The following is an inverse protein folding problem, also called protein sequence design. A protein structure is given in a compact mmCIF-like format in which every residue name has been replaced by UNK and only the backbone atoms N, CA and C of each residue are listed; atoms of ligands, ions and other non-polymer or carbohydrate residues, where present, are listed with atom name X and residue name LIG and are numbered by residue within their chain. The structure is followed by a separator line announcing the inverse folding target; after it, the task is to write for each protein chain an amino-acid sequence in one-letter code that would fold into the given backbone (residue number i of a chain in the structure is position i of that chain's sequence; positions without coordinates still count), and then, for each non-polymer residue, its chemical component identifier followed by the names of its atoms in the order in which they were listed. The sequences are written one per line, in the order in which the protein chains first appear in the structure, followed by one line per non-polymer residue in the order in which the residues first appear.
data_IF_228240762476
#
_entry.id   IF_228240762476
#
_cell.length_a   1.000
_cell.length_b   1.000
_cell.length_c   1.000
_cell.angle_alpha   90.00
_cell.angle_beta   90.00
_cell.angle_gamma   90.00
#
_symmetry.space_group_name_H-M   'P 1'
#
loop_
_entity.id
_entity.type
_entity.pdbx_description
1 polymer ?
#
# COMPACT_ATOMS: atom_id res chain seq x y z
N UNK A 1 38.80 -19.89 -29.53
CA UNK A 1 37.41 -19.02 -28.60
C UNK A 1 37.71 -19.41 -27.38
N UNK A 2 38.53 -18.80 -26.79
CA UNK A 2 38.81 -18.74 -25.66
C UNK A 2 37.14 -18.41 -24.51
N UNK A 3 37.26 -19.87 -23.66
CA UNK A 3 36.10 -19.54 -22.71
C UNK A 3 36.47 -18.51 -21.52
N UNK A 4 35.95 -17.29 -21.48
CA UNK A 4 36.10 -16.59 -19.65
C UNK A 4 35.30 -17.01 -19.60
N UNK A 5 35.71 -17.84 -17.86
CA UNK A 5 34.66 -17.94 -17.00
C UNK A 5 34.02 -16.50 -16.34
N UNK A 6 32.86 -16.74 -16.45
CA UNK A 6 32.40 -15.57 -15.45
C UNK A 6 33.62 -14.85 -14.30
N UNK A 7 33.75 -13.68 -14.17
CA UNK A 7 34.31 -13.46 -12.38
C UNK A 7 33.50 -13.59 -11.51
N UNK A 8 33.81 -13.98 -10.59
CA UNK A 8 33.41 -14.23 -9.25
C UNK A 8 32.83 -12.70 -9.18
N UNK A 9 31.42 -12.55 -8.52
CA UNK A 9 30.86 -11.34 -8.30
C UNK A 9 31.71 -11.30 -6.78
N UNK A 10 32.30 -10.20 -6.29
CA UNK A 10 32.20 -10.02 -4.52
C UNK A 10 30.90 -10.02 -3.96
N UNK A 11 31.43 -11.42 -3.25
CA UNK A 11 29.95 -11.41 -2.29
C UNK A 11 29.98 -9.76 -1.35
N UNK A 12 28.66 -9.30 -1.41
CA UNK A 12 28.34 -8.29 -1.13
C UNK A 12 28.81 -8.83 1.29
N UNK A 13 28.99 -8.03 1.93
CA UNK A 13 28.46 -7.59 3.24
C UNK A 13 27.14 -8.95 3.68
N UNK A 14 27.41 -8.96 4.93
CA UNK A 14 26.02 -10.15 5.30
C UNK A 14 25.29 -8.94 5.85
N UNK A 15 23.97 -9.43 5.71
CA UNK A 15 22.79 -8.42 6.05
C UNK A 15 21.57 -9.20 6.97
N UNK A 16 20.77 -8.63 8.07
CA UNK A 16 19.43 -9.18 8.46
C UNK A 16 18.69 -9.25 7.20
N UNK A 17 17.48 -9.96 6.71
CA UNK A 17 16.61 -10.11 6.05
C UNK A 17 15.44 -10.85 6.29
N UNK A 18 14.27 -10.72 6.40
CA UNK A 18 13.24 -11.43 6.20
C UNK A 18 12.85 -12.57 5.08
N UNK A 19 12.82 -13.68 4.92
CA UNK A 19 12.53 -14.31 4.00
C UNK A 19 11.16 -15.67 4.19
N UNK A 20 11.00 -16.37 3.19
CA UNK A 20 10.50 -16.97 3.18
C UNK A 20 10.57 -18.40 2.36
N UNK A 21 10.54 -19.32 2.30
CA UNK A 21 10.90 -20.94 1.35
C UNK A 21 9.77 -21.79 1.07
N UNK A 22 8.71 -21.58 1.67
CA UNK A 22 7.71 -22.17 1.66
C UNK A 22 6.50 -20.98 1.35
N UNK A 23 5.16 -21.27 0.64
CA UNK A 23 4.26 -20.60 1.33
C UNK A 23 3.27 -21.39 2.32
N UNK A 24 2.65 -20.38 3.41
CA UNK A 24 2.27 -20.99 4.53
C UNK A 24 1.95 -19.69 5.14
N UNK A 25 1.67 -20.16 6.58
CA UNK A 25 0.96 -19.10 7.31
C UNK A 25 2.21 -18.29 8.23
N UNK A 26 1.78 -17.09 9.01
CA UNK A 26 3.01 -16.23 9.51
C UNK A 26 4.35 -17.48 9.70
N UNK A 27 4.66 -17.79 10.29
CA UNK A 27 5.31 -18.90 10.69
C UNK A 27 6.55 -19.38 9.78
N UNK A 28 6.05 -19.29 8.21
CA UNK A 28 6.94 -19.53 7.31
C UNK A 28 7.95 -18.33 7.12
N UNK A 29 7.36 -17.33 7.46
CA UNK A 29 8.34 -15.89 7.75
C UNK A 29 9.42 -16.11 8.83
N UNK A 30 10.95 -15.91 8.48
CA UNK A 30 12.03 -16.32 9.36
C UNK A 30 13.27 -15.09 9.11
N UNK A 31 14.10 -14.15 9.87
CA UNK A 31 15.01 -13.69 9.83
C UNK A 31 16.58 -14.44 9.51
N UNK A 32 17.13 -14.80 8.41
CA UNK A 32 17.89 -14.98 7.53
C UNK A 32 19.04 -13.89 7.42
N UNK A 33 20.52 -14.51 7.62
CA UNK A 33 21.68 -13.67 6.70
C UNK A 33 21.39 -14.14 4.74
N UNK A 34 21.87 -12.94 4.47
CA UNK A 34 21.78 -12.78 2.91
C UNK A 34 22.57 -11.91 2.58
N UNK A 35 23.66 -11.94 1.52
CA UNK A 35 24.13 -11.05 1.32
C UNK A 35 23.25 -9.50 0.54
N UNK A 36 24.19 -8.48 0.90
CA UNK A 36 23.41 -7.22 0.18
C UNK A 36 24.20 -7.07 -0.78
N UNK A 37 22.74 -6.57 -1.05
CA UNK A 37 22.69 -6.16 -2.77
C UNK A 37 23.90 -5.14 -3.41
N UNK A 38 24.28 -5.01 -4.21
CA UNK A 38 25.08 -3.48 -5.29
C UNK A 38 23.93 -3.40 -6.28
N UNK A 39 23.92 -1.64 -6.79
CA UNK A 39 22.95 -1.03 -6.88
C UNK A 39 23.38 -1.92 -8.78
N UNK A 40 22.83 -2.13 -9.34
CA UNK A 40 22.33 -2.27 -10.74
C UNK A 40 22.04 -0.71 -11.45
N UNK A 41 22.63 -0.92 -12.71
CA UNK A 41 22.23 -0.12 -13.57
C UNK A 41 20.69 0.67 -13.33
N UNK A 42 20.38 2.27 -13.31
CA UNK A 42 19.30 2.96 -12.81
C UNK A 42 18.98 2.48 -11.30
N UNK A 43 19.69 1.94 -10.62
CA UNK A 43 19.06 1.52 -9.00
C UNK A 43 20.09 2.43 -7.99
N UNK A 44 19.87 2.25 -7.01
CA UNK A 44 19.96 2.79 -5.65
C UNK A 44 20.10 1.99 -4.65
N UNK A 45 21.28 1.89 -4.01
CA UNK A 45 20.48 0.65 -2.82
C UNK A 45 21.03 1.40 -1.32
N UNK A 46 20.12 0.96 -0.78
CA UNK A 46 19.55 1.60 0.54
C UNK A 46 19.79 1.05 2.15
N UNK A 47 20.15 1.51 2.90
CA UNK A 47 20.46 1.35 4.01
C UNK A 47 19.28 1.66 4.58
N UNK A 48 18.62 0.74 5.10
CA UNK A 48 16.94 0.53 5.52
C UNK A 48 17.32 0.88 7.68
N UNK A 49 15.74 1.89 7.58
CA UNK A 49 15.69 2.05 8.51
C UNK A 49 14.50 1.64 9.29
N UNK A 50 13.76 1.51 8.58
CA UNK A 50 12.07 1.26 8.67
C UNK A 50 11.66 0.76 7.15
N UNK A 51 10.79 -0.50 7.48
CA UNK A 51 10.03 -1.42 6.88
C UNK A 51 8.74 -1.15 6.89
N UNK A 52 7.56 -0.52 5.82
CA UNK A 52 6.08 -0.97 6.07
C UNK A 52 5.81 -2.11 5.89
N UNK A 53 4.59 -2.69 7.08
CA UNK A 53 4.52 -4.59 6.07
C UNK A 53 2.86 -3.96 5.81
N UNK A 54 2.85 -4.63 4.60
CA UNK A 54 1.56 -4.54 3.69
C UNK A 54 0.35 -5.74 3.65
N UNK A 55 -0.65 -5.84 3.72
CA UNK A 55 -1.66 -7.17 3.10
C UNK A 55 -1.05 -7.39 2.51
N UNK A 56 -0.29 -7.19 1.10
CA UNK A 56 -0.07 -7.95 -0.49
C UNK A 56 0.95 -8.50 0.12
N UNK A 57 1.89 -8.48 0.97
CA UNK A 57 2.64 -9.56 1.52
C UNK A 57 2.39 -10.75 2.09
N UNK A 58 1.19 -10.76 2.91
CA UNK A 58 0.80 -11.96 3.32
C UNK A 58 -0.12 -12.43 1.88
N UNK A 59 -0.86 -11.68 0.95
CA UNK A 59 -1.42 -12.83 -0.27
C UNK A 59 -0.03 -12.85 -0.83
N UNK A 60 1.14 -12.55 -0.77
CA UNK A 60 2.45 -13.20 -1.59
C UNK A 60 2.59 -14.78 -0.78
N UNK A 61 3.18 -14.53 0.79
CA UNK A 61 3.22 -15.09 1.58
C UNK A 61 2.14 -16.77 1.59
N UNK A 62 1.35 -16.46 1.09
CA UNK A 62 -0.16 -17.49 0.97
C UNK A 62 0.32 -18.02 -0.49
N UNK A 63 0.58 -17.48 -1.47
CA UNK A 63 1.07 -18.20 -2.52
C UNK A 63 -0.31 -17.62 -3.35
N UNK A 64 -1.46 -16.75 -2.65
CA UNK A 64 -2.23 -16.03 -3.88
C UNK A 64 -1.64 -15.40 -4.75
N UNK A 65 -0.94 -14.45 -4.98
CA UNK A 65 0.22 -14.10 -6.03
C UNK A 65 1.69 -14.52 -6.27
N UNK A 66 1.50 -15.02 -7.74
CA UNK A 66 2.88 -15.67 -8.17
C UNK A 66 3.65 -14.65 -7.46
N UNK A 67 5.00 -15.18 -6.75
CA UNK A 67 6.41 -14.86 -6.49
C UNK A 67 7.12 -16.25 -6.25
N UNK A 68 8.36 -15.82 -6.87
CA UNK A 68 9.46 -17.04 -6.92
C UNK A 68 9.82 -16.82 -5.07
N UNK A 69 10.54 -18.14 -5.02
CA UNK A 69 10.61 -18.82 -3.74
C UNK A 69 12.31 -19.27 -4.12
N UNK A 70 13.02 -19.23 -3.05
CA UNK A 70 12.78 -18.09 -1.74
C UNK A 70 12.43 -16.82 -1.94
N UNK A 71 11.28 -16.42 -1.16
CA UNK A 71 10.93 -15.03 -1.34
C UNK A 71 11.64 -13.89 -0.08
N UNK A 72 11.91 -12.48 -0.61
CA UNK A 72 12.20 -11.64 0.38
C UNK A 72 11.17 -10.62 0.40
N UNK A 73 10.24 -10.81 1.71
CA UNK A 73 9.32 -9.34 1.26
C UNK A 73 9.40 -8.22 1.60
N UNK A 74 8.82 -7.38 1.60
CA UNK A 74 8.72 -5.96 1.84
C UNK A 74 8.68 -4.91 0.54
N UNK A 75 7.81 -4.37 0.76
CA UNK A 75 7.46 -3.39 -0.37
C UNK A 75 7.48 -2.00 -0.24
N UNK A 76 7.68 -1.28 0.92
CA UNK A 76 8.77 -0.05 0.90
C UNK A 76 9.85 0.29 2.27
N UNK A 77 10.29 1.12 2.09
CA UNK A 77 11.23 1.42 3.11
C UNK A 77 12.01 2.47 2.97
N UNK A 78 12.33 3.20 4.36
CA UNK A 78 12.92 4.01 4.36
C UNK A 78 14.40 4.01 4.88
N UNK A 79 15.43 4.80 4.53
CA UNK A 79 16.64 4.51 5.10
C UNK A 79 17.48 5.64 4.26
N UNK A 80 18.61 5.48 4.21
CA UNK A 80 19.82 6.32 3.84
C UNK A 80 20.08 5.69 2.78
N UNK A 81 20.60 6.26 1.61
CA UNK A 81 21.37 5.92 0.30
C UNK A 81 22.63 5.62 0.19
N UNK A 82 23.07 4.01 0.47
CA UNK A 82 24.41 3.52 0.25
C UNK A 82 25.53 3.96 -0.75
N UNK A 83 24.85 3.66 -1.89
CA UNK A 83 25.84 3.59 -3.21
C UNK A 83 24.11 3.84 -4.27
N UNK A 84 25.18 4.20 -5.54
CA UNK A 84 24.52 4.70 -6.44
C UNK A 84 24.79 3.63 -7.98
N UNK A 85 23.91 3.63 -8.27
CA UNK A 85 24.28 2.41 -10.00
C UNK A 85 24.47 3.76 -11.07
N UNK A 86 24.74 2.80 -12.07
CA UNK A 86 25.45 3.52 -13.30
C UNK A 86 23.67 4.21 -13.66
N UNK A 87 23.86 5.62 -14.61
CA UNK A 87 23.19 6.31 -15.25
C UNK A 87 22.32 7.01 -13.98
N UNK A 88 22.10 6.74 -12.64
CA UNK A 88 21.10 7.00 -12.09
C UNK A 88 21.69 8.81 -11.09
N UNK A 89 20.48 9.78 -11.67
CA UNK A 89 21.10 10.97 -11.82
C UNK A 89 20.07 11.61 -10.18
N UNK A 90 20.42 12.49 -9.44
CA UNK A 90 19.85 13.49 -8.08
C UNK A 90 19.64 12.76 -7.08
N UNK A 91 20.67 11.42 -6.54
CA UNK A 91 20.87 10.56 -5.61
C UNK A 91 22.18 11.06 -4.98
N UNK A 92 22.62 11.14 -3.84
CA UNK A 92 23.76 10.89 -3.32
C UNK A 92 24.35 9.66 -1.98
N UNK A 93 25.24 8.86 -2.26
CA UNK A 93 25.58 8.53 -1.06
C UNK A 93 25.21 9.34 0.40
N UNK A 94 24.55 8.75 1.33
CA UNK A 94 23.64 10.07 2.52
C UNK A 94 22.75 10.44 2.37
N UNK A 95 21.83 10.59 1.34
CA UNK A 95 20.58 11.20 1.34
C UNK A 95 19.55 10.30 1.90
N UNK A 96 18.92 10.75 2.49
CA UNK A 96 17.50 10.01 3.23
C UNK A 96 16.59 10.01 2.09
N UNK A 97 16.44 8.66 2.35
CA UNK A 97 15.31 8.59 1.05
C UNK A 97 14.04 7.59 1.73
N UNK A 98 12.99 7.41 0.72
CA UNK A 98 11.78 6.94 1.17
C UNK A 98 11.39 6.28 -0.44
N UNK A 99 11.20 4.88 -0.29
CA UNK A 99 11.42 4.43 -1.43
C UNK A 99 10.66 2.64 -1.68
N UNK A 100 9.02 3.16 -2.80
CA UNK A 100 8.52 1.42 -2.70
C UNK A 100 9.56 0.35 -3.59
N UNK A 101 9.20 -0.61 -2.85
CA UNK A 101 10.61 -1.72 -3.07
C UNK A 101 9.18 -3.19 -3.51
N UNK A 102 8.80 -2.46 -4.95
CA UNK A 102 7.84 -3.49 -5.39
C UNK A 102 8.25 -4.54 -5.91
N UNK A 103 9.49 -5.18 -6.46
CA UNK A 103 9.86 -6.24 -6.21
C UNK A 103 10.53 -7.14 -4.77
N UNK A 104 10.18 -6.83 -3.85
CA UNK A 104 9.70 -7.15 -2.86
C UNK A 104 11.62 -6.86 -2.19
N UNK A 105 12.07 -7.21 -0.84
CA UNK A 105 13.72 -7.25 -0.33
C UNK A 105 13.27 -6.20 0.75
N UNK A 106 12.50 -5.43 0.60
CA UNK A 106 12.15 -3.88 1.78
C UNK A 106 12.44 -4.25 3.17
N UNK A 107 12.27 -5.50 3.71
CA UNK A 107 12.13 -5.93 4.88
C UNK A 107 13.79 -6.65 5.38
N UNK A 108 14.81 -5.61 5.09
CA UNK A 108 16.08 -6.21 4.93
C UNK A 108 17.12 -5.03 5.41
N UNK A 109 18.14 -5.21 6.08
CA UNK A 109 18.88 -4.32 6.43
C UNK A 109 19.86 -3.31 5.04
N UNK A 110 19.14 -3.62 4.14
CA UNK A 110 19.79 -3.20 2.78
C UNK A 110 18.90 -3.88 1.12
N UNK A 111 18.57 -2.88 0.60
CA UNK A 111 17.53 -3.05 -0.57
C UNK A 111 18.34 -2.66 -1.83
N UNK A 112 17.98 -2.99 -3.09
CA UNK A 112 18.45 -2.13 -3.82
C UNK A 112 17.12 -2.11 -4.89
N UNK A 113 16.79 -0.79 -5.42
CA UNK A 113 15.60 -0.22 -5.78
C UNK A 113 15.92 0.98 -6.73
N UNK A 114 15.13 0.68 -7.83
CA UNK A 114 15.18 1.49 -9.01
C UNK A 114 14.53 3.03 -8.49
N UNK A 115 15.73 4.08 -9.15
CA UNK A 115 16.20 5.50 -8.47
C UNK A 115 14.68 6.56 -8.99
N UNK A 116 14.12 5.75 -9.83
CA UNK A 116 12.56 5.96 -9.98
C UNK A 116 11.55 6.02 -8.83
N UNK A 117 11.55 5.15 -8.06
CA UNK A 117 10.23 4.25 -6.88
C UNK A 117 11.27 5.58 -5.67
N UNK A 118 12.26 5.80 -5.66
CA UNK A 118 12.58 6.09 -4.53
C UNK A 118 12.26 8.13 -4.87
N UNK A 119 12.06 8.61 -2.99
CA UNK A 119 12.01 9.92 -2.70
C UNK A 119 12.92 10.35 -2.09
N UNK A 120 13.68 11.53 -2.42
CA UNK A 120 14.41 11.87 -1.47
C UNK A 120 13.85 12.90 -0.41
N UNK A 121 14.06 12.54 1.25
CA UNK A 121 13.42 13.04 2.21
C UNK A 121 14.48 14.32 2.36
N UNK A 122 14.25 15.06 1.62
CA UNK A 122 14.67 16.89 2.19
C UNK A 122 13.90 17.91 1.49
N UNK A 123 13.94 18.99 1.73
CA UNK A 123 13.41 20.52 1.89
C UNK A 123 12.42 20.41 2.41
N UNK A 124 11.22 19.87 2.28
CA UNK A 124 9.76 20.09 2.81
C UNK A 124 9.72 19.05 3.40
N UNK A 125 10.48 17.66 3.25
CA UNK A 125 10.39 16.51 3.91
C UNK A 125 11.40 15.97 4.44
N UNK A 126 12.64 17.28 4.98
CA UNK A 126 13.66 16.83 5.64
C UNK A 126 12.98 16.78 7.37
N UNK A 127 12.30 17.05 7.78
CA UNK A 127 11.76 16.64 9.15
C UNK A 127 10.76 15.79 9.31
N UNK A 128 10.21 14.69 8.23
CA UNK A 128 9.58 13.94 8.00
C UNK A 128 10.05 12.49 9.12
N UNK A 129 9.74 12.18 9.66
CA UNK A 129 9.40 10.94 10.67
C UNK A 129 9.55 9.71 9.77
N UNK A 130 11.05 9.33 10.07
CA UNK A 130 11.00 7.89 9.12
C UNK A 130 10.17 6.52 9.38
N UNK A 131 9.52 6.58 10.42
CA UNK A 131 8.82 5.11 10.58
C UNK A 131 7.27 5.95 9.76
N UNK A 132 6.89 7.47 10.16
CA UNK A 132 5.98 7.46 9.13
C UNK A 132 6.08 7.38 8.15
N UNK A 133 7.09 8.00 6.97
CA UNK A 133 7.05 8.02 5.87
C UNK A 133 7.15 6.51 5.94
N UNK A 134 7.63 5.69 6.06
CA UNK A 134 7.66 4.09 5.82
C UNK A 134 5.87 3.44 5.76
N UNK A 135 5.08 3.79 6.76
CA UNK A 135 3.67 3.78 6.37
C UNK A 135 2.93 4.50 5.39
N UNK A 136 3.40 5.21 5.32
CA UNK A 136 2.62 6.29 3.83
C UNK A 136 2.99 5.59 2.55
N UNK A 137 3.91 5.47 2.21
CA UNK A 137 4.46 5.01 0.71
C UNK A 137 3.70 4.56 0.21
N UNK A 138 2.98 3.10 0.75
CA UNK A 138 2.37 1.83 0.18
C UNK A 138 0.80 2.62 -0.21
N UNK A 139 0.60 2.89 1.40
CA UNK A 139 -1.14 3.09 1.86
C UNK A 139 -1.32 4.47 1.72
N UNK A 140 -0.86 5.65 1.51
CA UNK A 140 -0.98 7.30 1.41
C UNK A 140 -1.13 7.04 -0.62
N UNK A 141 -0.40 6.64 -1.00
CA UNK A 141 0.21 6.22 -2.59
C UNK A 141 -1.42 5.60 -3.13
N UNK A 142 -1.10 4.38 -2.73
CA UNK A 142 -2.70 3.98 -3.45
C UNK A 142 -4.04 4.34 -3.02
N UNK A 143 -4.15 4.67 -1.46
CA UNK A 143 -5.19 6.24 -1.50
C UNK A 143 -5.74 7.19 -2.95
N UNK A 144 -4.10 8.13 -2.99
CA UNK A 144 -4.16 9.18 -3.88
C UNK A 144 -4.65 8.55 -4.87
N UNK A 145 -4.01 7.13 -5.64
CA UNK A 145 -4.38 6.42 -6.65
C UNK A 145 -5.88 5.95 -7.19
N UNK A 146 -6.21 5.73 -6.02
CA UNK A 146 -8.19 5.04 -6.19
C UNK A 146 -8.79 6.26 -6.29
N UNK A 147 -8.40 7.27 -5.55
CA UNK A 147 -9.47 7.96 -5.73
C UNK A 147 -9.05 9.12 -6.73
N UNK A 148 -8.40 9.54 -7.06
CA UNK A 148 -7.74 10.15 -8.42
C UNK A 148 -7.00 9.57 -9.69
N UNK A 149 -6.91 8.54 -10.11
CA UNK A 149 -6.56 7.97 -11.05
C UNK A 149 -7.34 6.94 -11.83
N UNK A 150 -8.17 6.15 -10.48
CA UNK A 150 -8.96 5.00 -10.97
C UNK A 150 -10.37 5.42 -10.78
N UNK A 151 -10.25 6.12 -9.66
CA UNK A 151 -12.17 6.57 -9.20
C UNK A 151 -12.40 7.70 -9.46
N UNK A 152 -11.81 9.16 -10.12
CA UNK A 152 -11.45 10.38 -10.43
C UNK A 152 -12.92 11.08 -9.51
N UNK A 153 -12.26 11.21 -8.70
CA UNK A 153 -13.33 11.61 -7.40
C UNK A 153 -13.68 13.21 -7.89
N UNK A 154 -14.95 13.54 -7.75
CA UNK A 154 -14.92 14.56 -8.21
C UNK A 154 -15.78 15.66 -6.51
N UNK A 155 -15.42 16.66 -6.29
CA UNK A 155 -16.30 17.91 -5.58
C UNK A 155 -17.68 17.42 -5.42
N UNK A 156 -18.51 17.27 -3.89
CA UNK A 156 -19.07 16.81 -3.28
C UNK A 156 -19.91 15.66 -3.51
N UNK A 157 -19.03 14.96 -3.95
CA UNK A 157 -19.52 13.33 -4.37
C UNK A 157 -19.29 12.63 -3.17
N UNK A 158 -20.22 11.45 -3.26
CA UNK A 158 -19.82 10.01 -2.26
C UNK A 158 -19.38 9.37 -2.27
N UNK A 159 -18.73 9.22 -1.44
CA UNK A 159 -17.16 7.95 -1.32
C UNK A 159 -17.70 7.18 -0.21
N UNK A 160 -17.45 5.71 -0.71
CA UNK A 160 -17.74 4.79 0.50
C UNK A 160 -16.14 3.86 0.78
N UNK A 161 -15.65 3.81 1.31
CA UNK A 161 -14.35 3.14 1.89
C UNK A 161 -14.43 1.44 2.57
N UNK A 162 -14.01 0.69 2.30
CA UNK A 162 -14.17 -0.48 2.56
C UNK A 162 -13.31 -1.01 3.54
N UNK A 163 -13.18 -2.26 4.50
CA UNK A 163 -12.25 -1.82 5.40
C UNK A 163 -11.07 -0.71 6.14
N UNK A 164 -12.25 0.76 6.40
CA UNK A 164 -12.05 1.79 6.72
C UNK A 164 -11.21 2.03 8.08
N UNK A 165 -11.06 1.14 8.97
CA UNK A 165 -10.02 1.19 9.84
C UNK A 165 -8.56 0.62 9.15
N UNK A 166 -8.36 0.26 7.97
CA UNK A 166 -6.97 -0.62 7.43
C UNK A 166 -6.09 0.85 7.01
N UNK A 167 -4.46 0.78 6.89
CA UNK A 167 -4.17 2.04 6.54
C UNK A 167 -4.34 2.66 5.38
N UNK A 168 -4.78 1.91 4.34
CA UNK A 168 -5.26 2.70 2.91
C UNK A 168 -6.55 3.63 3.40
N UNK A 169 -7.55 2.76 4.05
CA UNK A 169 -8.79 3.40 4.62
C UNK A 169 -8.83 4.59 4.98
N UNK A 170 -8.02 4.73 6.00
CA UNK A 170 -7.37 5.99 7.03
C UNK A 170 -7.13 7.12 6.16
N UNK A 171 -6.30 6.58 5.36
CA UNK A 171 -5.54 7.55 4.26
C UNK A 171 -6.80 8.04 3.60
N UNK A 172 -7.30 7.25 2.53
CA UNK A 172 -8.63 7.68 2.18
C UNK A 172 -9.54 8.87 2.20
N UNK A 173 -10.07 8.42 3.48
CA UNK A 173 -11.06 9.09 4.11
C UNK A 173 -10.63 10.60 4.02
N UNK A 174 -9.26 10.76 4.44
CA UNK A 174 -8.80 11.97 5.00
C UNK A 174 -8.45 12.95 3.53
N UNK A 175 -7.87 12.04 2.54
CA UNK A 175 -7.61 12.57 1.50
C UNK A 175 -9.05 12.91 0.23
N UNK A 176 -9.55 11.96 0.37
CA UNK A 176 -11.40 12.27 -0.12
C UNK A 176 -11.77 13.35 0.61
N UNK A 177 -11.74 13.86 1.78
CA UNK A 177 -12.12 15.16 2.17
C UNK A 177 -11.13 16.55 1.63
N UNK A 178 -9.96 16.25 1.49
CA UNK A 178 -9.20 17.07 0.90
C UNK A 178 -9.24 17.26 -0.42
N UNK A 179 -10.03 16.47 -1.44
CA UNK A 179 -10.30 16.49 -2.47
C UNK A 179 -11.90 16.60 -2.35
N UNK A 180 -12.50 17.56 -1.56
CA UNK A 180 -13.39 17.78 -1.74
C UNK A 180 -14.67 16.98 -2.09
N UNK A 181 -14.64 15.80 -1.28
CA UNK A 181 -15.56 14.98 -1.20
C UNK A 181 -17.00 14.93 -0.37
N UNK A 182 -18.28 15.00 -0.68
CA UNK A 182 -18.93 15.59 -0.23
C UNK A 182 -20.04 14.71 1.22
N UNK A 183 -19.83 12.97 0.70
CA UNK A 183 -19.90 12.52 2.17
C UNK A 183 -18.98 11.09 1.87
N UNK A 184 -18.62 11.07 3.11
CA UNK A 184 -17.15 9.89 3.07
C UNK A 184 -17.77 8.95 4.34
N UNK A 185 -18.72 7.50 4.12
CA UNK A 185 -19.03 6.20 4.40
C UNK A 185 -17.55 5.81 4.80
N UNK A 186 -17.43 4.90 5.92
CA UNK A 186 -16.75 3.74 6.18
C UNK A 186 -17.53 2.37 6.43
N UNK A 187 -16.65 1.33 5.76
CA UNK A 187 -17.13 0.23 7.19
C UNK A 187 -16.16 -0.66 7.27
N UNK A 188 -16.76 -1.28 8.45
CA UNK A 188 -15.12 -1.88 9.03
C UNK A 188 -16.00 -3.12 9.78
N UNK A 189 -15.32 -4.29 10.00
CA UNK A 189 -15.99 -5.66 11.00
C UNK A 189 -16.23 -6.00 11.89
N UNK A 190 -16.00 -4.56 13.02
CA UNK A 190 -16.41 -4.45 14.26
C UNK A 190 -16.41 -3.03 14.98
N UNK A 191 -17.15 -2.66 15.90
CA UNK A 191 -17.85 -1.56 16.98
C UNK A 191 -16.22 -0.62 17.21
N UNK A 192 -15.12 -1.80 17.44
CA UNK A 192 -13.94 -0.93 17.84
C UNK A 192 -13.38 -0.79 16.94
N UNK A 193 -13.09 -1.45 15.68
CA UNK A 193 -12.62 -0.55 14.23
C UNK A 193 -13.49 0.45 14.22
N UNK A 194 -14.88 0.59 13.81
CA UNK A 194 -15.64 2.00 13.83
C UNK A 194 -15.14 2.69 14.64
N UNK A 195 -14.82 3.00 15.67
CA UNK A 195 -14.69 3.94 16.95
C UNK A 195 -13.34 4.69 16.53
N UNK A 196 -12.13 3.40 16.09
CA UNK A 196 -10.84 3.70 15.66
C UNK A 196 -11.00 4.92 14.48
N UNK A 197 -11.86 4.03 13.57
CA UNK A 197 -11.98 5.11 11.91
C UNK A 197 -12.35 6.27 11.91
N UNK A 198 -13.82 6.80 13.17
CA UNK A 198 -14.11 7.70 13.43
C UNK A 198 -13.20 9.02 13.38
N UNK A 199 -11.63 8.60 13.81
CA UNK A 199 -11.09 9.46 14.01
C UNK A 199 -10.09 10.25 12.49
N UNK A 200 -10.66 9.68 11.33
CA UNK A 200 -10.01 10.18 10.26
C UNK A 200 -10.86 10.81 8.93
N UNK A 201 -11.78 11.45 9.71
CA UNK A 201 -12.56 11.92 8.30
C UNK A 201 -13.95 11.84 8.04
N UNK A 202 -14.67 10.26 8.46
CA UNK A 202 -15.60 10.09 7.63
C UNK A 202 -16.75 10.42 8.92
N UNK A 203 -17.77 11.00 7.75
CA UNK A 203 -19.04 11.07 8.22
C UNK A 203 -19.99 9.89 9.47
N UNK A 204 -19.57 8.82 8.17
CA UNK A 204 -20.01 7.72 9.67
C UNK A 204 -19.31 6.67 9.14
N UNK A 205 -19.44 5.83 10.06
CA UNK A 205 -18.71 3.97 9.64
C UNK A 205 -19.47 3.25 10.30
N UNK A 206 -19.74 2.43 9.50
CA UNK A 206 -21.12 1.10 10.04
C UNK A 206 -20.32 -0.49 9.73
N UNK A 207 -21.15 -1.14 9.98
CA UNK A 207 -20.78 -2.59 9.88
C UNK A 207 -21.80 -2.73 8.42
N UNK A 208 -20.89 -4.13 7.91
CA UNK A 208 -21.40 -4.11 6.27
C UNK A 208 -22.82 -4.67 6.18
N UNK A 209 -23.78 -5.03 6.78
CA UNK A 209 -25.05 -5.26 6.98
C UNK A 209 -25.59 -4.17 7.23
N UNK A 210 -25.27 -2.93 7.37
CA UNK A 210 -25.58 -1.67 7.45
C UNK A 210 -25.16 -0.65 6.61
N UNK A 211 -24.38 -0.66 5.57
CA UNK A 211 -23.92 -0.05 4.59
C UNK A 211 -24.81 0.35 3.28
N UNK A 212 -26.08 -0.82 3.06
CA UNK A 212 -26.96 -0.24 1.82
C UNK A 212 -28.63 0.70 2.56
N UNK A 213 -28.28 0.74 3.49
CA UNK A 213 -28.97 1.49 4.43
C UNK A 213 -28.46 2.97 4.89
N UNK A 214 -27.17 2.85 5.32
CA UNK A 214 -26.86 4.30 5.34
C UNK A 214 -26.35 4.99 3.97
N UNK A 215 -25.64 4.10 2.92
CA UNK A 215 -25.88 5.16 1.81
C UNK A 215 -27.32 5.67 1.20
N UNK A 216 -28.35 4.81 1.08
CA UNK A 216 -29.73 5.35 0.78
C UNK A 216 -30.14 6.68 1.64
N UNK A 217 -29.61 6.36 2.93
CA UNK A 217 -30.07 7.84 3.65
C UNK A 217 -29.39 8.57 3.77
N UNK A 218 -28.38 8.50 3.44
CA UNK A 218 -26.85 9.81 2.91
C UNK A 218 -27.16 10.30 1.84
N UNK A 219 -27.69 9.56 0.76
CA UNK A 219 -27.98 10.21 -0.69
C UNK A 219 -29.33 10.12 -1.20
N UNK A 220 -29.90 10.09 -0.30
CA UNK A 220 -31.95 10.18 -0.57
C UNK A 220 -31.93 9.30 -1.58
N UNK A 221 -31.37 8.19 -1.39
CA UNK A 221 -31.34 6.64 -2.38
C UNK A 221 -30.91 6.99 -3.53
N UNK A 222 -30.02 7.84 -3.85
CA UNK A 222 -29.17 8.21 -5.25
C UNK A 222 -27.80 7.22 -5.29
N UNK A 223 -27.58 6.42 -4.29
CA UNK A 223 -26.24 5.59 -4.33
C UNK A 223 -25.27 6.34 -4.04
N UNK A 224 -24.06 5.42 -3.85
CA UNK A 224 -22.68 6.11 -3.96
C UNK A 224 -21.64 6.48 -5.47
N UNK A 225 -21.48 7.43 -5.53
CA UNK A 225 -20.63 8.22 -6.53
C UNK A 225 -19.27 7.07 -6.61
N UNK A 226 -18.87 6.50 -5.81
CA UNK A 226 -17.34 6.22 -5.43
C UNK A 226 -17.37 5.14 -4.62
N UNK A 227 -17.16 3.79 -4.70
CA UNK A 227 -16.55 3.13 -3.82
C UNK A 227 -15.39 2.03 -3.92
N UNK A 228 -14.57 2.41 -2.68
CA UNK A 228 -13.35 1.70 -2.93
C UNK A 228 -13.18 0.79 -2.21
N UNK A 229 -12.85 -0.61 -2.78
CA UNK A 229 -13.07 -2.13 -2.52
C UNK A 229 -11.47 -2.90 -2.40
N UNK A 230 -11.09 -3.09 -1.35
CA UNK A 230 -9.69 -3.87 -0.97
C UNK A 230 -9.92 -5.18 -0.78
N UNK A 231 -11.50 -5.75 -0.25
CA UNK A 231 -11.91 -6.45 0.13
C UNK A 231 -12.34 -7.91 -0.61
N UNK A 232 -12.87 -7.42 -1.64
CA UNK A 232 -13.57 -8.50 -1.94
C UNK A 232 -14.31 -9.98 -2.01
N UNK A 233 -14.21 -10.72 -2.19
CA UNK A 233 -15.48 -11.88 -1.89
C UNK A 233 -16.91 -11.68 -2.39
N UNK A 234 -17.48 -12.23 -1.83
CA UNK A 234 -19.26 -12.11 -2.05
C UNK A 234 -19.85 -10.64 -1.40
N UNK A 235 -19.14 -9.84 -0.84
CA UNK A 235 -19.56 -8.54 -0.87
C UNK A 235 -19.19 -7.66 -1.90
N UNK A 236 -18.47 -7.75 -2.47
CA UNK A 236 -18.16 -7.12 -3.72
C UNK A 236 -19.24 -7.01 -4.93
N UNK A 237 -19.91 -8.35 -4.94
CA UNK A 237 -20.73 -8.24 -6.02
C UNK A 237 -22.13 -7.73 -5.12
N UNK A 238 -22.22 -6.52 -3.80
CA UNK A 238 -23.49 -6.70 -3.25
C UNK A 238 -22.99 -4.88 -3.20
N UNK A 239 -21.79 -4.84 -2.92
CA UNK A 239 -21.50 -3.12 -2.95
C UNK A 239 -21.70 -2.37 -4.62
N UNK A 240 -21.47 -3.20 -5.60
CA UNK A 240 -21.60 -2.96 -7.04
C UNK A 240 -23.22 -2.64 -7.14
N UNK A 241 -24.14 -3.34 -6.46
CA UNK A 241 -25.58 -2.62 -6.87
C UNK A 241 -26.03 -1.43 -5.88
N UNK A 242 -24.86 -0.82 -5.24
CA UNK A 242 -25.66 0.74 -4.15
C UNK A 242 -24.53 1.96 -4.92
N UNK A 243 -24.06 1.75 -5.99
CA UNK A 243 -23.89 2.80 -6.77
C UNK A 243 -24.75 3.60 -7.99
N UNK A 244 -24.63 4.90 -6.97
CA UNK A 244 -25.74 5.77 -8.39
C UNK A 244 -25.07 5.71 -10.05
N UNK A 245 -25.70 6.35 -10.55
CA UNK A 245 -25.53 6.61 -12.10
C UNK A 245 -24.37 7.16 -12.11
N UNK A 246 -23.58 6.52 -13.18
CA UNK A 246 -22.21 6.58 -13.57
C UNK A 246 -21.12 6.81 -12.06
N UNK A 247 -21.78 5.98 -11.35
CA UNK A 247 -20.83 5.59 -9.73
C UNK A 247 -19.69 5.19 -10.43
N UNK A 248 -18.85 4.72 -9.70
CA UNK A 248 -17.62 3.56 -9.64
C UNK A 248 -17.31 3.19 -8.98
N UNK A 249 -17.11 1.88 -9.03
CA UNK A 249 -16.27 0.65 -8.34
C UNK A 249 -14.92 0.39 -8.30
N UNK A 250 -13.91 1.09 -7.49
CA UNK A 250 -12.74 0.83 -7.67
C UNK A 250 -12.22 -0.64 -6.97
N UNK A 251 -11.89 -1.74 -7.38
CA UNK A 251 -11.76 -2.76 -6.81
C UNK A 251 -9.78 -2.62 -6.83
N UNK A 252 -8.55 -2.76 -5.94
CA UNK A 252 -7.71 -2.50 -5.45
C UNK A 252 -7.24 -3.35 -4.39
N UNK A 253 -7.95 -4.94 -4.06
CA UNK A 253 -7.10 -5.76 -3.23
C UNK A 253 -8.64 -6.76 -3.34
N UNK A 254 -8.00 -7.60 -2.67
CA UNK A 254 -8.80 -9.40 -2.70
C UNK A 254 -8.38 -9.58 -1.02
N UNK A 255 -8.39 -9.12 -0.13
CA UNK A 255 -8.61 -9.74 1.30
C UNK A 255 -9.26 -10.79 1.80
N UNK A 256 -10.48 -11.21 0.91
CA UNK A 256 -10.92 -12.28 1.20
C UNK A 256 -10.45 -13.46 0.47
N UNK A 257 -9.50 -13.61 -0.36
CA UNK A 257 -8.77 -14.27 -0.74
C UNK A 257 -10.08 -14.92 -1.54
N UNK A 258 -11.25 -14.49 -2.22
CA UNK A 258 -12.51 -15.35 -3.06
C UNK A 258 -12.45 -14.26 -4.41
N UNK A 259 -12.78 -14.96 -5.53
CA UNK A 259 -12.94 -14.58 -6.88
C UNK A 259 -14.43 -14.35 -6.93
N UNK A 260 -15.19 -12.90 -7.53
CA UNK A 260 -16.73 -13.01 -8.11
C UNK A 260 -16.74 -12.49 -9.57
N UNK A 261 -17.94 -13.54 -10.29
CA UNK A 261 -18.11 -12.99 -11.81
C UNK A 261 -18.96 -11.91 -11.48
N UNK A 262 -18.56 -10.92 -12.55
CA UNK A 262 -19.40 -9.58 -12.69
C UNK A 262 -20.19 -10.11 -14.13
N UNK A 263 -21.38 -9.77 -14.52
CA UNK A 263 -22.38 -9.79 -15.69
C UNK A 263 -21.88 -8.54 -16.33
N UNK A 264 -21.25 -9.11 -17.26
CA UNK A 264 -20.70 -8.03 -18.47
C UNK A 264 -21.93 -6.94 -19.05
N UNK A 265 -22.67 -7.14 -19.21
CA UNK A 265 -23.87 -5.73 -19.19
C UNK A 265 -24.04 -5.28 -17.84
N UNK A 266 -23.98 -5.74 -16.49
CA UNK A 266 -24.51 -5.38 -15.33
C UNK A 266 -23.80 -3.23 -15.54
N UNK A 267 -22.87 -2.82 -16.31
CA UNK A 267 -22.73 -1.74 -16.11
C UNK A 267 -23.19 -0.76 -17.13
N UNK A 268 -23.49 -1.04 -18.46
CA UNK A 268 -24.71 -0.74 -18.77
C UNK A 268 -26.07 -0.22 -18.31
N UNK A 269 -26.40 -1.43 -18.07
CA UNK A 269 -27.85 -1.12 -17.52
C UNK A 269 -28.47 -0.58 -16.49
N UNK A 270 -26.93 -0.24 -15.88
CA UNK A 270 -26.68 0.56 -14.18
C UNK A 270 -26.30 1.90 -14.54
N UNK A 271 -25.58 2.06 -15.40
CA UNK A 271 -25.08 3.22 -15.99
C UNK A 271 -23.74 3.58 -15.04
N UNK A 272 -23.07 2.70 -14.37
CA UNK A 272 -21.94 2.63 -13.78
C UNK A 272 -20.48 1.75 -14.13
N UNK A 273 -19.15 2.43 -13.54
CA UNK A 273 -18.38 1.52 -14.00
C UNK A 273 -17.42 0.74 -13.02
N UNK A 274 -16.42 -0.59 -13.40
CA UNK A 274 -15.75 -1.48 -12.57
C UNK A 274 -14.58 -0.80 -13.03
N UNK A 275 -13.49 -0.17 -12.52
CA UNK A 275 -12.38 0.12 -12.50
C UNK A 275 -11.03 -0.75 -11.56
N UNK A 276 -9.90 -0.72 -11.78
CA UNK A 276 -8.78 -1.52 -11.21
C UNK A 276 -8.18 -0.38 -10.87
N UNK A 277 -7.56 -0.93 -9.58
CA UNK A 277 -6.03 -0.08 -9.26
C UNK A 277 -5.03 -1.13 -8.75
N UNK A 278 -3.88 -1.03 -9.30
CA UNK A 278 -2.72 -2.18 -8.79
C UNK A 278 -1.42 -1.02 -8.98
N UNK A 279 -0.82 -1.30 -7.48
CA UNK A 279 0.11 -0.03 -7.41
C UNK A 279 1.30 -0.56 -8.21
N UNK A 280 1.54 -1.97 -8.72
CA UNK A 280 2.59 -2.52 -9.04
C UNK A 280 2.41 -2.68 -10.35
N UNK A 281 1.14 -2.82 -11.00
CA UNK A 281 0.42 -2.37 -12.10
C UNK A 281 0.86 -1.37 -12.81
N UNK A 282 0.84 -0.28 -12.06
CA UNK A 282 1.17 1.56 -12.19
C UNK A 282 2.65 1.54 -12.53
N UNK A 283 3.60 0.77 -11.92
CA UNK A 283 4.91 1.42 -11.49
C UNK A 283 5.57 0.47 -13.02
N UNK A 284 5.07 0.22 -13.44
CA UNK A 284 5.51 -0.75 -14.69
C UNK A 284 4.76 -0.18 -15.59
N UNK A 285 3.76 0.61 -15.87
CA UNK A 285 3.43 1.32 -17.21
C UNK A 285 3.27 2.86 -17.09
N UNK A 286 3.30 3.51 -15.96
CA UNK A 286 3.13 4.91 -15.56
C UNK A 286 4.09 5.31 -14.59
N UNK A 287 5.55 4.81 -14.79
CA UNK A 287 5.85 5.68 -13.49
C UNK A 287 6.47 6.68 -13.40
N UNK A 288 6.03 7.68 -14.23
CA UNK A 288 5.93 9.06 -13.63
C UNK A 288 4.75 9.53 -12.93
N UNK A 289 3.68 9.04 -13.23
CA UNK A 289 2.45 8.98 -12.41
C UNK A 289 2.50 8.34 -10.98
N UNK A 290 3.22 7.15 -10.62
CA UNK A 290 3.49 6.51 -9.34
C UNK A 290 4.34 7.82 -8.69
N UNK A 291 5.24 7.77 -9.02
CA UNK A 291 6.11 8.80 -8.73
C UNK A 291 5.79 10.57 -7.76
N UNK A 292 4.95 11.19 -8.85
CA UNK A 292 3.88 12.04 -8.38
C UNK A 292 3.17 11.77 -6.90
N UNK A 293 2.64 10.86 -7.07
CA UNK A 293 1.76 10.10 -6.35
C UNK A 293 2.48 9.97 -5.11
N UNK A 294 3.95 9.05 -5.32
CA UNK A 294 4.52 8.93 -4.01
C UNK A 294 5.01 10.66 -3.45
N UNK A 295 5.44 11.13 -4.10
CA UNK A 295 5.63 12.99 -3.70
C UNK A 295 5.15 12.93 -2.98
N UNK A 296 3.44 13.11 -3.35
CA UNK A 296 2.28 13.95 -2.96
C UNK A 296 1.97 13.14 -1.69
N UNK A 297 1.86 11.87 -1.76
CA UNK A 297 1.85 11.39 -0.76
C UNK A 297 2.44 11.29 0.95
N UNK A 298 4.41 11.80 0.62
CA UNK A 298 4.84 12.07 1.61
C UNK A 298 4.46 13.48 2.12
N UNK A 299 4.08 14.30 0.94
CA UNK A 299 3.86 15.97 1.17
C UNK A 299 2.54 16.05 1.95
N UNK A 300 1.60 15.25 2.01
CA UNK A 300 0.35 15.26 2.72
C UNK A 300 0.56 14.93 4.34
N UNK A 301 1.10 13.86 4.33
CA UNK A 301 1.66 13.29 5.60
C UNK A 301 2.51 14.30 6.18
N UNK A 302 3.51 15.11 5.82
CA UNK A 302 4.66 15.94 6.38
C UNK A 302 3.88 17.01 6.63
N UNK A 303 3.02 17.92 5.86
CA UNK A 303 1.75 18.96 6.34
C UNK A 303 0.57 18.37 7.22
N UNK A 304 0.26 17.16 7.76
CA UNK A 304 -0.56 16.27 8.14
C UNK A 304 -2.08 16.65 7.96
N UNK A 305 -1.83 16.97 6.41
CA UNK A 305 -3.10 16.37 6.02
C UNK A 305 -3.64 15.43 6.32
N UNK A 306 -2.84 14.37 6.16
CA UNK A 306 -3.02 12.74 6.27
C UNK A 306 -1.95 12.53 7.13
N UNK A 307 -3.09 11.70 8.33
CA UNK A 307 -2.31 11.30 9.39
C UNK A 307 -2.40 10.00 9.30
N UNK A 308 -0.96 9.55 9.95
CA UNK A 308 -0.96 8.10 9.99
C UNK A 308 -0.33 7.58 11.13
N UNK A 309 -1.10 6.56 11.70
CA UNK A 309 -1.15 5.92 12.69
C UNK A 309 0.06 4.58 12.81
N UNK A 310 0.92 4.78 13.31
CA UNK A 310 2.12 3.78 12.89
C UNK A 310 2.36 2.80 14.21
N UNK A 311 2.53 1.39 14.42
CA UNK A 311 3.31 0.12 14.88
C UNK A 311 4.47 0.36 14.91
N UNK A 312 4.97 0.32 15.56
CA UNK A 312 6.48 -0.49 15.24
C UNK A 312 7.54 -1.91 15.77
N UNK A 313 7.72 -2.03 15.40
CA UNK A 313 7.86 -3.86 15.72
C UNK A 313 9.40 -4.06 15.33
N UNK A 314 10.29 -4.65 15.72
CA UNK A 314 11.55 -5.43 15.36
C UNK A 314 11.12 -5.81 14.52
N UNK A 315 12.88 -6.28 13.08
CA UNK A 315 12.62 -6.77 12.40
C UNK A 315 11.92 -8.62 12.31
N UNK A 316 12.49 -9.02 13.81
CA UNK A 316 12.02 -10.24 14.19
C UNK A 316 10.06 -10.37 14.42
N UNK A 317 9.96 -9.50 14.40
CA UNK A 317 7.62 -9.27 14.50
C UNK A 317 7.31 -8.98 13.21
N UNK A 318 7.85 -9.35 12.07
CA UNK A 318 7.24 -9.29 10.48
C UNK A 318 6.59 -10.50 10.85
N UNK A 319 6.34 -11.82 11.17
CA UNK A 319 5.70 -12.99 11.20
C UNK A 319 4.57 -12.32 12.26
N UNK A 320 4.91 -11.26 13.61
CA UNK A 320 3.59 -11.23 13.96
C UNK A 320 2.79 -9.89 13.26
N UNK A 321 3.05 -9.14 12.66
CA UNK A 321 2.51 -8.24 12.31
C UNK A 321 1.72 -8.64 10.86
N UNK A 322 1.88 -9.56 10.03
CA UNK A 322 1.59 -10.35 9.31
C UNK A 322 0.59 -11.45 10.31
N UNK A 323 0.23 -11.93 11.17
CA UNK A 323 -0.45 -12.67 11.90
C UNK A 323 -1.71 -11.60 11.96
N UNK A 324 -1.28 -9.99 12.52
CA UNK A 324 -1.78 -9.24 13.13
C UNK A 324 -2.99 -8.74 11.60
N UNK A 325 -2.76 -8.89 10.80
CA UNK A 325 -3.10 -8.14 9.62
C UNK A 325 -4.34 -9.52 9.15
N UNK A 326 -4.20 -10.54 9.41
CA UNK A 326 -4.14 -11.77 8.66
C UNK A 326 -5.73 -11.75 9.81
N UNK A 327 -5.45 -12.31 10.94
CA UNK A 327 -6.68 -11.84 12.29
C UNK A 327 -7.74 -10.99 12.17
N UNK A 328 -7.20 -10.11 11.02
CA UNK A 328 -8.10 -8.80 10.83
C UNK A 328 -7.67 -8.08 12.71
N UNK A 329 -7.21 -8.26 13.01
CA UNK A 329 -6.93 -7.46 14.60
C UNK A 329 -6.31 -6.50 14.06
N UNK A 330 -5.78 -5.62 13.25
CA UNK A 330 -5.15 -4.56 12.85
C UNK A 330 -5.89 -3.54 12.49
N UNK A 331 -5.39 -2.25 13.14
CA UNK A 331 -5.67 -0.81 12.97
C UNK A 331 -4.46 0.02 12.38
N UNK A 332 -4.94 1.30 11.58
CA UNK A 332 -3.64 1.64 11.01
C UNK A 332 -2.39 1.05 10.52
N UNK A 333 -1.10 1.23 10.81
CA UNK A 333 -0.13 0.29 10.00
C UNK A 333 1.44 -0.16 11.01
N UNK A 334 1.26 -0.78 10.28
CA UNK A 334 2.85 -1.77 11.01
C UNK A 334 3.87 -1.35 9.93
N UNK A 335 5.30 -1.28 11.20
CA UNK A 335 6.47 -0.75 10.36
C UNK A 335 7.25 -1.31 11.03
N UNK A 336 8.28 -2.30 10.55
CA UNK A 336 9.63 -2.71 11.16
C UNK A 336 10.62 -1.92 11.19
N UNK A 337 10.88 -1.42 12.67
CA UNK A 337 12.95 -1.55 12.80
C UNK A 337 13.25 -1.92 12.41
N UNK A 338 14.25 -1.97 11.33
CA UNK A 338 15.58 -3.08 10.75
C UNK A 338 16.14 -3.09 11.84
N UNK A 339 16.72 -1.93 12.49
CA UNK A 339 18.03 -2.30 13.54
C UNK A 339 17.90 -2.72 14.53
N UNK A 340 16.58 -3.01 14.83
CA UNK A 340 16.29 -3.65 16.62
C UNK A 340 16.33 -4.99 16.31
#
# INVERSE_FOLDING_TARGET
MTNTAPTPTTAGSPMRTVRFDAFGDPSVLTVAEADAPEPGAGQITVDVRYAGVNFAEVMFRRGQFPVDLPHFPGLEAVGTVRAVGEGVTGFEPGDRVAALTLGGGGNAEVVAVGAEYAVRLDGELADLDGALAAGALCNVTTALGVLTSAGHLAEGETVVVLAAAGGVGTAAAQLARSLGAGTVIGVTSSPAKAEYARGFGYDSVVPYEELEREVAERTGGAGADLVLDSVGGAFRSSVTGLLAAFGRHVIFGNAAAEDVTFEGNHPWYTNSSLAGYNLGGVAGRAPRLLRAHLEQALTEVAKGTVRVDVTVLPLAGAARAHELLETRASTGKYVLDVRS
#
